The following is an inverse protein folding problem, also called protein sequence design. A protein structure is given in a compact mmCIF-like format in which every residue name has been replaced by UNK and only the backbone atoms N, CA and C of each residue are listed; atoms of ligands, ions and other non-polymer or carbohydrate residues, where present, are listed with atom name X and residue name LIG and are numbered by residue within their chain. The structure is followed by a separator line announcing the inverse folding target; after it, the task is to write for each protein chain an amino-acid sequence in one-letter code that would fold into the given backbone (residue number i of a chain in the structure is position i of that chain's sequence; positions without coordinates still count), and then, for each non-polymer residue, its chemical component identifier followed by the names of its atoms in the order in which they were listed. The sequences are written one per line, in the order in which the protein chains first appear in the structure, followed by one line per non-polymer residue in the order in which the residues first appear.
data_IF_762054966943
#
_entry.id   IF_762054966943
#
_cell.length_a   1.000
_cell.length_b   1.000
_cell.length_c   1.000
_cell.angle_alpha   90.00
_cell.angle_beta   90.00
_cell.angle_gamma   90.00
#
_symmetry.space_group_name_H-M   'P 1'
#
loop_
_entity.id
_entity.type
_entity.pdbx_description
1 polymer ?
#
# COMPACT_ATOMS: atom_id res chain seq x y z
N UNK A 1 -9.23 6.80 -18.18
CA UNK A 1 -9.45 7.92 -17.08
C UNK A 1 -8.55 7.53 -15.71
N UNK A 2 -8.12 8.33 -14.60
CA UNK A 2 -7.70 8.04 -13.36
C UNK A 2 -8.62 9.12 -12.74
N UNK A 3 -8.65 8.70 -11.52
CA UNK A 3 -9.03 9.58 -10.38
C UNK A 3 -8.69 9.27 -9.26
N UNK A 4 -8.82 10.30 -8.26
CA UNK A 4 -8.33 9.54 -6.66
C UNK A 4 -9.87 10.06 -5.99
N UNK A 5 -10.13 9.43 -5.05
CA UNK A 5 -11.43 9.76 -4.17
C UNK A 5 -11.25 11.41 -3.33
N UNK A 6 -10.16 11.63 -3.29
CA UNK A 6 -9.65 12.95 -2.59
C UNK A 6 -10.34 14.07 -3.85
N UNK A 7 -10.83 13.70 -4.98
CA UNK A 7 -11.43 14.73 -5.90
C UNK A 7 -12.86 14.70 -5.00
N UNK A 8 -13.50 13.95 -5.01
CA UNK A 8 -14.78 13.73 -4.85
C UNK A 8 -15.02 13.72 -3.31
N UNK A 9 -14.58 13.44 -2.77
CA UNK A 9 -14.66 13.79 -1.42
C UNK A 9 -14.16 14.61 0.08
N UNK A 10 -13.24 15.78 -0.73
CA UNK A 10 -12.43 16.70 -0.61
C UNK A 10 -11.51 16.59 0.69
N UNK A 11 -11.13 15.29 1.10
CA UNK A 11 -10.46 14.86 2.39
C UNK A 11 -9.26 14.94 1.10
N UNK A 12 -7.96 15.43 1.89
CA UNK A 12 -6.65 15.18 1.18
C UNK A 12 -6.37 13.60 1.65
N UNK A 13 -5.98 13.25 1.16
CA UNK A 13 -4.99 11.69 1.27
C UNK A 13 -5.81 10.55 1.32
N UNK A 14 -7.47 10.66 1.09
CA UNK A 14 -8.49 9.63 1.06
C UNK A 14 -8.10 8.56 0.99
N UNK A 15 -7.88 7.79 2.10
CA UNK A 15 -8.01 6.16 1.84
C UNK A 15 -8.77 5.26 2.40
N UNK A 16 -10.14 6.02 2.27
CA UNK A 16 -11.46 5.18 2.38
C UNK A 16 -11.90 4.36 0.91
N UNK A 17 -12.57 2.99 1.00
CA UNK A 17 -12.62 2.89 -0.23
C UNK A 17 -13.02 3.55 -1.36
N UNK A 18 -12.30 3.83 -2.55
CA UNK A 18 -12.60 4.81 -3.62
C UNK A 18 -14.26 4.31 -4.60
N UNK A 19 -15.14 5.01 -3.84
CA UNK A 19 -16.52 4.39 -4.70
C UNK A 19 -16.27 5.37 -5.86
N UNK A 20 -16.35 6.49 -5.12
CA UNK A 20 -16.95 7.71 -6.32
C UNK A 20 -15.94 7.49 -7.43
N UNK A 21 -14.46 7.31 -7.09
CA UNK A 21 -13.43 7.06 -8.19
C UNK A 21 -13.95 5.66 -9.16
N UNK A 22 -14.11 4.80 -8.39
CA UNK A 22 -14.45 3.81 -9.22
C UNK A 22 -16.06 4.11 -10.22
N UNK A 23 -16.74 4.41 -9.51
CA UNK A 23 -17.96 5.34 -10.13
C UNK A 23 -17.97 5.68 -11.34
N UNK A 24 -17.07 6.45 -11.58
CA UNK A 24 -16.49 7.68 -12.60
C UNK A 24 -15.78 7.26 -13.61
N UNK A 25 -14.48 6.03 -13.08
CA UNK A 25 -14.01 5.28 -14.23
C UNK A 25 -15.14 4.70 -14.83
N UNK A 26 -16.08 3.67 -14.23
CA UNK A 26 -17.26 3.15 -14.87
C UNK A 26 -18.01 3.71 -16.18
N UNK A 27 -17.95 5.09 -15.45
CA UNK A 27 -19.31 6.00 -16.57
C UNK A 27 -18.20 6.60 -17.33
N UNK A 28 -17.33 6.48 -17.63
CA UNK A 28 -16.09 7.05 -18.59
C UNK A 28 -16.35 6.01 -19.34
N UNK A 29 -16.08 4.82 -19.03
CA UNK A 29 -16.39 3.60 -20.09
C UNK A 29 -17.63 3.33 -20.84
N UNK A 30 -18.44 4.17 -20.78
CA UNK A 30 -19.49 3.75 -20.75
C UNK A 30 -20.39 2.49 -20.89
N UNK A 31 -20.84 1.23 -21.70
CA UNK A 31 -21.16 0.44 -21.28
C UNK A 31 -20.41 -0.58 -21.66
N UNK A 32 -19.26 -0.90 -21.56
CA UNK A 32 -18.14 -1.31 -21.76
C UNK A 32 -17.73 -2.25 -20.77
N UNK A 33 -17.97 -3.85 -20.88
CA UNK A 33 -17.86 -4.81 -20.12
C UNK A 33 -16.10 -5.01 -18.88
N UNK A 34 -16.41 -5.15 -18.38
CA UNK A 34 -14.88 -5.07 -17.26
C UNK A 34 -14.76 -6.60 -17.10
N UNK A 35 -13.42 -7.13 -17.79
CA UNK A 35 -13.23 -8.39 -17.55
C UNK A 35 -12.43 -9.03 -16.20
N UNK A 36 -11.89 -7.70 -15.85
CA UNK A 36 -10.41 -8.03 -15.53
C UNK A 36 -10.37 -6.80 -13.97
N UNK A 37 -10.37 -6.82 -12.91
CA UNK A 37 -9.66 -5.94 -11.74
C UNK A 37 -8.54 -6.07 -11.38
N UNK A 38 -7.43 -5.24 -11.48
CA UNK A 38 -6.13 -5.52 -10.66
C UNK A 38 -5.47 -4.38 -9.49
N UNK A 39 -5.95 -5.26 -8.42
CA UNK A 39 -5.19 -4.35 -7.24
C UNK A 39 -3.41 -4.50 -6.98
N UNK A 40 -3.24 -3.30 -7.22
CA UNK A 40 -1.89 -2.82 -6.63
C UNK A 40 -1.23 -3.30 -5.11
N UNK A 41 -1.91 -3.94 -4.26
CA UNK A 41 -1.23 -4.78 -2.93
C UNK A 41 -2.16 -5.97 -3.01
N UNK A 42 -1.58 -6.94 -1.84
CA UNK A 42 -2.31 -8.30 -1.81
C UNK A 42 -2.60 -8.40 -0.73
N UNK A 43 -1.99 -7.22 0.73
CA UNK A 43 -2.03 -6.88 1.53
C UNK A 43 -2.42 -5.31 1.96
N UNK A 44 -3.23 -5.40 3.25
CA UNK A 44 -3.16 -3.59 3.37
C UNK A 44 -2.09 -3.48 4.42
N UNK A 45 -1.41 -2.09 4.37
CA UNK A 45 -0.63 -1.62 5.13
C UNK A 45 -1.56 -1.07 6.61
N UNK A 46 -1.50 -1.88 7.33
CA UNK A 46 -2.28 -1.50 8.51
C UNK A 46 -2.02 0.10 9.09
N UNK A 47 -0.08 0.56 9.57
CA UNK A 47 0.11 1.48 9.75
C UNK A 47 -0.25 2.83 8.50
N UNK A 48 -0.30 3.10 7.16
CA UNK A 48 -0.65 3.85 6.66
C UNK A 48 -2.75 4.38 6.81
N UNK A 49 -3.23 2.85 7.33
CA UNK A 49 -4.64 2.87 7.21
C UNK A 49 -4.85 3.85 8.66
N UNK A 50 -3.96 3.71 9.57
CA UNK A 50 -4.65 3.77 11.35
C UNK A 50 -3.94 5.66 10.92
N UNK A 51 -2.63 5.79 10.65
CA UNK A 51 -2.55 7.54 10.13
C UNK A 51 -3.92 8.82 9.71
N UNK A 52 -4.35 7.61 8.05
CA UNK A 52 -5.37 8.37 7.84
C UNK A 52 -6.73 8.21 8.08
N UNK A 53 -6.88 7.07 8.12
CA UNK A 53 -8.60 6.93 8.18
C UNK A 53 -8.70 7.11 10.14
N UNK A 54 -7.98 7.26 10.84
CA UNK A 54 -7.94 7.54 12.45
C UNK A 54 -7.67 8.84 12.70
N UNK A 55 -7.26 9.79 11.71
CA UNK A 55 -6.55 10.82 12.01
C UNK A 55 -5.78 10.89 13.41
N UNK A 56 -4.86 10.31 13.42
CA UNK A 56 -3.79 9.62 14.65
C UNK A 56 -3.43 11.33 14.85
N UNK A 57 -3.69 11.61 16.32
CA UNK A 57 -2.45 12.38 16.33
C UNK A 57 -1.00 12.93 17.07
N UNK A 58 -0.30 13.29 16.94
CA UNK A 58 1.24 13.00 17.48
C UNK A 58 1.26 12.30 18.30
N UNK A 59 0.05 12.74 19.01
CA UNK A 59 0.34 12.06 21.27
C UNK A 59 0.63 10.78 20.30
N UNK A 60 -0.56 9.95 19.48
CA UNK A 60 -0.87 8.53 19.11
C UNK A 60 0.43 8.17 18.33
N UNK A 61 1.05 9.16 17.37
CA UNK A 61 2.00 8.14 16.46
C UNK A 61 3.41 7.92 17.79
N UNK A 62 3.66 8.80 18.31
CA UNK A 62 4.55 8.81 19.55
C UNK A 62 4.42 7.86 20.76
N UNK A 63 2.83 7.58 20.79
CA UNK A 63 2.66 6.20 21.28
C UNK A 63 3.07 5.04 20.85
N UNK A 64 2.44 4.64 19.88
CA UNK A 64 2.59 3.94 18.33
C UNK A 64 4.24 3.57 18.57
N UNK A 65 4.91 5.00 18.24
CA UNK A 65 6.69 4.20 18.68
C UNK A 65 7.20 4.09 19.84
N UNK A 66 6.64 4.23 20.88
CA UNK A 66 7.35 3.60 22.45
C UNK A 66 6.47 2.39 22.26
N UNK A 67 5.75 1.87 22.19
CA UNK A 67 4.98 0.87 22.73
C UNK A 67 4.48 -0.42 21.62
N UNK A 68 5.43 -0.15 20.06
CA UNK A 68 5.14 -1.08 18.93
C UNK A 68 6.61 -0.79 18.75
N UNK A 69 6.92 0.18 17.94
CA UNK A 69 8.15 -0.26 16.98
C UNK A 69 9.29 0.07 17.79
N UNK A 70 9.71 0.61 19.01
CA UNK A 70 10.61 0.30 19.82
C UNK A 70 11.04 -0.79 20.54
N UNK A 71 9.52 -1.52 20.76
CA UNK A 71 9.76 -3.12 20.85
C UNK A 71 10.18 -3.99 20.19
N UNK A 72 9.55 -3.60 18.58
CA UNK A 72 10.04 -4.90 17.59
C UNK A 72 11.37 -4.83 17.72
N UNK A 73 11.97 -3.32 17.12
CA UNK A 73 13.20 -2.77 16.42
C UNK A 73 14.33 -3.13 17.99
N UNK A 74 14.55 -2.85 18.93
CA UNK A 74 15.34 -2.98 19.75
C UNK A 74 15.41 -4.17 20.92
N UNK A 75 13.92 -4.15 21.47
CA UNK A 75 13.77 -5.57 22.26
C UNK A 75 13.43 -6.89 21.78
N UNK A 76 13.07 -7.26 20.31
CA UNK A 76 13.07 -8.04 19.49
C UNK A 76 11.88 -8.84 20.00
N UNK A 77 11.20 -8.11 20.86
CA UNK A 77 9.23 -8.59 21.14
C UNK A 77 8.82 -8.69 19.99
N UNK A 78 8.33 -9.88 20.05
CA UNK A 78 6.96 -9.99 18.40
C UNK A 78 5.56 -9.77 19.56
N UNK A 79 5.05 -8.29 19.55
CA UNK A 79 4.31 -7.57 19.38
C UNK A 79 3.10 -7.98 18.24
N UNK A 80 2.15 -8.36 18.03
CA UNK A 80 1.24 -8.03 17.08
C UNK A 80 1.10 -6.70 16.95
N UNK A 81 1.12 -6.03 15.78
CA UNK A 81 0.53 -4.71 15.66
C UNK A 81 -0.79 -4.20 15.64
N UNK A 82 -1.54 -5.12 15.45
CA UNK A 82 -3.31 -5.41 15.64
C UNK A 82 -3.60 -5.46 16.59
N UNK A 83 -2.76 -6.06 17.45
CA UNK A 83 -3.20 -6.26 19.24
C UNK A 83 -3.00 -4.58 19.50
N UNK A 84 -1.33 -4.50 19.40
CA UNK A 84 -1.19 -3.07 19.78
C UNK A 84 -2.05 -1.89 19.68
N UNK A 85 -2.88 -1.86 18.09
CA UNK A 85 -3.36 -1.06 17.57
C UNK A 85 -4.63 -1.29 18.04
N UNK A 86 -5.70 -2.57 18.64
CA UNK A 86 -6.87 -2.64 19.14
C UNK A 86 -7.62 -0.79 19.14
N UNK A 87 -6.87 -0.18 20.59
CA UNK A 87 -7.76 0.71 21.24
C UNK A 87 -7.62 2.12 19.68
N UNK A 88 -7.18 1.68 18.83
CA UNK A 88 -7.74 2.73 17.53
C UNK A 88 -8.70 2.27 16.74
N UNK A 89 -9.56 1.16 16.94
CA UNK A 89 -10.07 0.52 15.96
C UNK A 89 -11.46 0.68 16.48
N UNK A 90 -12.32 1.33 15.21
CA UNK A 90 -13.60 1.05 15.29
C UNK A 90 -14.58 0.00 15.05
N UNK A 91 -15.03 -0.38 15.35
CA UNK A 91 -15.92 -1.87 14.83
C UNK A 91 -15.80 -2.41 14.15
N UNK A 92 -16.78 -1.55 12.91
CA UNK A 92 -17.19 -1.29 11.79
C UNK A 92 -15.75 -1.24 10.77
N UNK A 93 -14.91 -0.57 11.13
CA UNK A 93 -13.91 -0.16 10.25
C UNK A 93 -12.26 -0.67 10.52
N UNK A 94 -12.72 -2.34 10.62
CA UNK A 94 -11.95 -3.06 10.80
C UNK A 94 -11.05 -3.28 9.40
N UNK A 95 -9.51 -3.80 9.37
CA UNK A 95 -9.42 -3.82 8.14
C UNK A 95 -9.71 -5.03 7.12
N UNK A 96 -10.02 -6.44 8.00
CA UNK A 96 -10.78 -7.41 7.30
C UNK A 96 -11.96 -6.95 6.46
N UNK A 97 -13.20 -5.72 7.13
CA UNK A 97 -14.47 -5.35 6.85
C UNK A 97 -13.91 -4.90 5.22
N UNK A 98 -13.17 -4.07 4.87
CA UNK A 98 -12.57 -3.82 4.39
C UNK A 98 -12.21 -4.89 2.85
N UNK A 99 -11.62 -5.48 3.11
CA UNK A 99 -11.52 -6.50 2.16
C UNK A 99 -12.46 -7.33 1.58
N UNK A 100 -13.76 -7.46 2.98
CA UNK A 100 -15.15 -8.09 2.38
C UNK A 100 -15.66 -7.75 1.61
N UNK A 101 -15.51 -5.56 1.35
CA UNK A 101 -16.01 -4.86 0.71
C UNK A 101 -15.41 -4.98 -0.59
N UNK A 102 -14.38 -4.76 -0.82
CA UNK A 102 -13.74 -5.42 -2.24
C UNK A 102 -14.30 -6.92 -2.80
N UNK A 103 -14.01 -7.86 -1.69
CA UNK A 103 -14.24 -9.44 -2.48
C UNK A 103 -15.98 -8.86 -2.85
N UNK A 104 -16.50 -8.55 -2.41
CA UNK A 104 -18.00 -8.76 -2.18
C UNK A 104 -18.63 -7.94 -4.12
N UNK A 105 -17.61 -7.36 -4.52
CA UNK A 105 -17.51 -6.52 -5.82
C UNK A 105 -17.89 -7.40 -7.07
N UNK A 106 -16.37 -8.29 -7.04
CA UNK A 106 -16.34 -9.38 -7.91
C UNK A 106 -15.81 -10.55 -7.92
N UNK A 107 -15.80 -11.89 -6.75
CA UNK A 107 -14.80 -12.43 -6.40
C UNK A 107 -14.16 -13.40 -7.71
N UNK A 108 -14.58 -13.50 -8.59
CA UNK A 108 -13.56 -14.42 -9.84
C UNK A 108 -13.05 -13.26 -10.64
N UNK A 109 -12.78 -11.94 -10.82
CA UNK A 109 -12.04 -10.88 -11.70
C UNK A 109 -10.34 -10.18 -10.85
N UNK A 110 -11.15 -10.24 -9.42
CA UNK A 110 -10.12 -9.36 -8.82
C UNK A 110 -8.48 -10.51 -8.60
N UNK A 111 -7.76 -10.02 -9.53
CA UNK A 111 -6.29 -10.25 -9.38
C UNK A 111 -5.27 -8.75 -8.48
N UNK A 112 -5.15 -9.66 -7.28
CA UNK A 112 -4.07 -8.90 -6.13
C UNK A 112 -2.32 -9.14 -6.93
N UNK A 113 -2.33 -7.41 -6.97
CA UNK A 113 -0.57 -7.96 -7.36
C UNK A 113 0.00 -7.59 -6.21
N UNK A 114 1.23 -7.88 -6.00
CA UNK A 114 2.37 -7.68 -5.02
C UNK A 114 2.57 -6.22 -5.33
N UNK A 115 2.70 -5.23 -4.57
CA UNK A 115 2.96 -3.84 -3.83
C UNK A 115 4.13 -3.91 -4.63
N UNK A 116 4.97 -3.90 -4.86
CA UNK A 116 6.79 -4.09 -5.15
C UNK A 116 6.61 -4.59 -6.81
N UNK A 117 5.55 -5.67 -6.77
CA UNK A 117 5.48 -5.76 -8.58
C UNK A 117 5.00 -4.46 -9.24
N UNK A 118 3.86 -3.94 -8.76
CA UNK A 118 3.47 -3.14 -9.14
C UNK A 118 4.00 -1.67 -9.76
N UNK A 119 5.51 -1.28 -8.24
CA UNK A 119 6.80 -0.16 -8.63
C UNK A 119 7.33 -0.58 -9.57
N UNK A 120 8.17 -2.08 -9.25
CA UNK A 120 8.67 -2.55 -10.89
C UNK A 120 8.51 -2.34 -12.00
N UNK A 121 6.98 -2.90 -12.26
CA UNK A 121 6.67 -3.04 -13.71
C UNK A 121 6.38 -1.43 -13.87
N UNK A 122 5.88 -0.44 -13.22
CA UNK A 122 5.51 1.07 -13.56
C UNK A 122 6.94 1.60 -14.13
N UNK A 123 8.05 1.55 -12.58
CA UNK A 123 9.23 2.45 -13.54
C UNK A 123 9.81 1.52 -14.63
N UNK A 124 9.46 0.54 -14.83
CA UNK A 124 10.16 -0.55 -16.02
C UNK A 124 9.63 0.12 -17.35
N UNK A 125 8.22 -0.33 -17.30
CA UNK A 125 7.57 0.49 -18.57
C UNK A 125 7.60 1.65 -19.05
N UNK A 126 7.36 2.12 -17.66
CA UNK A 126 7.55 3.67 -18.29
C UNK A 126 9.19 4.70 -18.41
N UNK A 127 9.95 3.69 -18.21
CA UNK A 127 11.43 4.19 -18.55
C UNK A 127 11.66 3.90 -20.05
N UNK A 128 12.64 4.44 -20.36
CA UNK A 128 13.08 4.45 -22.02
C UNK A 128 14.02 3.45 -22.18
N UNK A 129 14.28 2.37 -21.11
CA UNK A 129 14.60 0.97 -20.96
C UNK A 129 14.10 -0.48 -21.38
N UNK A 130 12.75 0.14 -21.56
CA UNK A 130 12.34 -1.60 -21.48
C UNK A 130 12.80 -2.37 -23.02
N UNK A 131 13.58 -1.94 -23.67
CA UNK A 131 14.10 -2.94 -24.66
C UNK A 131 15.27 -3.01 -24.46
N UNK A 132 15.81 -2.45 -22.94
CA UNK A 132 17.45 -2.89 -22.69
C UNK A 132 17.58 -3.78 -21.31
N UNK A 133 18.69 -4.52 -21.19
CA UNK A 133 18.88 -5.00 -20.13
C UNK A 133 19.21 -4.13 -18.80
N UNK A 134 18.03 -3.90 -17.80
CA UNK A 134 18.29 -3.13 -16.90
C UNK A 134 17.98 -3.58 -15.49
N UNK A 135 18.21 -3.33 -14.67
CA UNK A 135 18.32 -3.33 -13.28
C UNK A 135 17.20 -2.76 -12.96
N UNK A 136 16.17 -3.19 -12.09
CA UNK A 136 14.76 -2.08 -11.51
C UNK A 136 14.83 -2.16 -10.01
N UNK A 137 15.00 -1.16 -9.18
CA UNK A 137 15.37 -1.21 -7.89
C UNK A 137 13.81 -0.64 -7.41
N UNK A 138 13.20 -1.38 -6.14
CA UNK A 138 12.33 -0.33 -5.55
C UNK A 138 12.47 -0.47 -4.83
N UNK A 139 11.91 0.63 -3.42
CA UNK A 139 12.10 1.02 -1.98
C UNK A 139 11.24 1.83 -1.54
N UNK A 140 10.43 1.38 -0.65
CA UNK A 140 9.40 2.30 0.32
C UNK A 140 9.83 1.93 1.38
N UNK A 141 8.24 2.62 2.42
CA UNK A 141 8.21 2.04 3.89
C UNK A 141 7.84 0.48 4.13
N UNK A 142 6.83 0.12 3.49
CA UNK A 142 6.58 -1.40 3.43
C UNK A 142 5.20 -1.21 2.49
N UNK A 143 5.22 -1.95 1.75
CA UNK A 143 4.58 -3.01 1.04
C UNK A 143 4.28 -4.66 1.14
N UNK A 144 3.34 -5.12 1.33
CA UNK A 144 2.98 -6.50 0.86
C UNK A 144 4.09 -7.41 1.75
N UNK A 145 4.54 -7.09 2.73
CA UNK A 145 5.65 -7.64 4.01
C UNK A 145 6.64 -7.57 3.34
N UNK A 146 7.28 -6.65 2.45
CA UNK A 146 8.52 -6.19 1.88
C UNK A 146 8.57 -4.79 1.83
N UNK A 147 9.97 -4.13 1.57
CA UNK A 147 10.08 -2.44 2.04
C UNK A 147 11.57 -2.60 0.96
N UNK A 148 12.14 -3.37 -0.21
CA UNK A 148 12.70 -3.10 -1.28
C UNK A 148 12.71 -4.59 -2.09
N UNK A 149 13.00 -4.96 -3.22
CA UNK A 149 13.49 -5.33 -4.05
C UNK A 149 14.10 -5.21 -5.43
N UNK A 150 14.56 -5.82 -6.37
CA UNK A 150 15.17 -5.86 -7.29
C UNK A 150 15.06 -6.97 -8.16
N UNK A 151 14.65 -6.39 -9.28
CA UNK A 151 14.35 -7.16 -10.61
C UNK A 151 15.63 -6.86 -11.96
N UNK A 152 15.38 -8.25 -13.14
CA UNK A 152 16.06 -7.60 -13.75
C UNK A 152 14.99 -7.51 -14.71
N UNK A 153 15.00 -6.61 -15.83
CA UNK A 153 14.25 -6.07 -16.66
C UNK A 153 14.55 -6.50 -18.29
N UNK A 154 14.07 -7.01 -18.93
CA UNK A 154 14.57 -7.20 -20.53
C UNK A 154 13.90 -7.74 -21.25
N UNK A 155 13.50 -7.11 -22.37
CA UNK A 155 12.20 -7.27 -23.57
C UNK A 155 10.85 -7.40 -23.55
N UNK A 156 10.45 -6.55 -22.06
CA UNK A 156 9.01 -6.40 -21.48
C UNK A 156 9.12 -7.58 -20.65
N UNK A 157 9.81 -8.01 -20.35
CA UNK A 157 9.81 -9.04 -18.88
C UNK A 157 10.88 -8.36 -17.80
N UNK A 158 9.79 -8.82 -16.96
CA UNK A 158 10.52 -8.48 -15.25
C UNK A 158 11.11 -9.79 -14.61
N UNK A 159 11.98 -9.98 -14.04
CA UNK A 159 12.22 -10.98 -13.28
C UNK A 159 12.79 -10.30 -11.85
N UNK A 160 11.69 -10.72 -10.80
CA UNK A 160 12.54 -10.27 -9.43
C UNK A 160 13.75 -11.10 -8.84
N UNK A 161 14.87 -10.74 -8.34
CA UNK A 161 16.11 -11.59 -8.19
C UNK A 161 16.32 -11.27 -6.79
N UNK A 162 16.01 -10.30 -5.89
CA UNK A 162 16.52 -10.21 -4.50
C UNK A 162 14.81 -9.33 -3.99
N UNK A 163 14.11 -9.56 -3.06
CA UNK A 163 13.80 -8.94 -2.03
C UNK A 163 14.27 -8.90 -0.28
N UNK A 164 13.78 -7.92 0.32
CA UNK A 164 13.66 -7.83 1.61
C UNK A 164 13.15 -7.00 2.28
N UNK A 165 12.39 -7.34 3.90
CA UNK A 165 12.09 -6.23 4.52
C UNK A 165 12.78 -5.73 5.77
N UNK A 166 13.93 -5.66 5.79
CA UNK A 166 14.34 -4.78 6.53
C UNK A 166 15.86 -3.55 5.66
N UNK A 167 15.24 -3.38 4.34
CA UNK A 167 15.37 -1.81 4.02
C UNK A 167 14.74 -0.77 4.63
N UNK A 168 15.62 -0.23 5.42
CA UNK A 168 14.39 1.24 6.63
C UNK A 168 14.44 2.50 6.07
N UNK A 169 15.19 2.48 4.35
CA UNK A 169 15.65 3.48 3.51
C UNK A 169 14.01 4.47 3.64
N UNK A 170 12.72 4.07 3.07
CA UNK A 170 11.75 4.74 3.40
C UNK A 170 11.09 5.06 4.56
N UNK A 171 11.79 4.58 5.11
CA UNK A 171 11.17 5.24 7.16
C UNK A 171 12.14 6.23 7.82
N UNK A 172 12.65 6.51 7.24
CA UNK A 172 13.53 6.97 7.73
C UNK A 172 13.50 8.63 7.74
N UNK A 173 12.68 9.02 6.69
CA UNK A 173 11.62 10.27 6.63
C UNK A 173 10.46 10.26 7.97
N UNK A 174 9.80 9.13 8.02
CA UNK A 174 8.39 9.25 8.84
C UNK A 174 9.46 9.37 10.44
N UNK A 175 10.65 9.11 10.61
CA UNK A 175 11.67 8.71 11.79
C UNK A 175 11.56 9.90 12.12
N UNK A 176 12.36 10.71 11.21
CA UNK A 176 13.19 12.41 11.43
C UNK A 176 11.69 13.34 11.32
N UNK A 177 10.69 12.93 10.33
CA UNK A 177 9.30 13.71 11.07
C UNK A 177 9.27 13.74 12.34
N UNK A 178 9.45 12.62 12.99
CA UNK A 178 8.76 12.38 14.53
C UNK A 178 9.53 13.24 15.25
N UNK A 179 10.44 13.32 14.79
CA UNK A 179 11.73 13.96 16.03
C UNK A 179 11.81 15.55 15.62
N UNK A 180 11.13 16.01 14.52
CA UNK A 180 11.11 17.42 14.35
C UNK A 180 9.85 18.26 15.43
#
# INVERSE_FOLDING_TARGET
SAYGEERFSRVKNDMSYPKKAIEKCLSDLGNKKIDNIALGAKSYSYESMLTHIYKLSVKDMVWLQNNYYYDLFYKKKNKSFLDVTKKFWKKDQFPQNYWKKIDKVSKSKIHKIDHHTCHANYAYHTSPFQNKKCLVFTMDGYGDGLNATISIGYKGNLKRIYQTDKCIVGRIYSHITLLL
#
